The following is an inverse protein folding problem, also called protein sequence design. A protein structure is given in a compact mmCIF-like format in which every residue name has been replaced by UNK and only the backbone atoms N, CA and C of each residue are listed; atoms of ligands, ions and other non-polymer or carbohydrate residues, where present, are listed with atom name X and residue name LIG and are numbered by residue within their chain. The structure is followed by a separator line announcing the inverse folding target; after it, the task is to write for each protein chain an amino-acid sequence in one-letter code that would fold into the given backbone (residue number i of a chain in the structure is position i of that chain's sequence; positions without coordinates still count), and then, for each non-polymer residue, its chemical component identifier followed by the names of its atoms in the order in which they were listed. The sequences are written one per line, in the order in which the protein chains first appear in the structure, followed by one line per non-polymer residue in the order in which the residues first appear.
data_IF_795072188071
#
_entry.id   IF_795072188071
#
_cell.length_a   1.000
_cell.length_b   1.000
_cell.length_c   1.000
_cell.angle_alpha   90.00
_cell.angle_beta   90.00
_cell.angle_gamma   90.00
#
_symmetry.space_group_name_H-M   'P 1'
#
loop_
_entity.id
_entity.type
_entity.pdbx_description
1 polymer ?
#
# COMPACT_ATOMS: atom_id res chain seq x y z
N UNK A 1 5.24 -4.37 -15.76
CA UNK A 1 4.18 -5.30 -15.70
C UNK A 1 2.62 -5.19 -14.92
N UNK A 2 1.55 -5.77 -15.43
CA UNK A 2 0.24 -5.60 -15.01
C UNK A 2 -0.37 -3.87 -15.45
N UNK A 3 -1.65 -4.46 -15.18
CA UNK A 3 -2.59 -3.34 -16.23
C UNK A 3 -3.47 -2.90 -15.20
N UNK A 4 -3.48 -2.90 -13.74
CA UNK A 4 -4.11 -2.24 -12.90
C UNK A 4 -3.37 -0.99 -12.01
N UNK A 5 -3.80 0.06 -11.61
CA UNK A 5 -3.34 1.02 -10.70
C UNK A 5 -2.90 1.80 -11.37
N UNK A 6 -1.80 3.36 -10.87
CA UNK A 6 -1.74 4.17 -12.15
C UNK A 6 -0.14 4.38 -12.02
N UNK A 7 0.13 4.82 -12.50
CA UNK A 7 1.38 6.02 -12.53
C UNK A 7 2.35 4.37 -13.15
N UNK A 8 3.47 4.70 -11.72
CA UNK A 8 4.29 3.89 -11.92
C UNK A 8 4.25 2.54 -11.24
N UNK A 9 3.17 1.96 -10.97
CA UNK A 9 2.85 0.79 -10.59
C UNK A 9 3.39 -0.36 -11.19
N UNK A 10 3.11 -0.44 -12.86
CA UNK A 10 3.98 -1.00 -13.70
C UNK A 10 5.24 -1.51 -13.38
N UNK A 11 6.27 -0.35 -12.96
CA UNK A 11 7.74 -1.06 -12.90
C UNK A 11 7.68 -0.86 -10.86
N UNK A 12 7.21 -0.31 -10.50
CA UNK A 12 7.19 -0.55 -9.08
C UNK A 12 7.60 -2.01 -8.45
N UNK A 13 8.10 -2.40 -7.98
CA UNK A 13 8.11 -4.21 -7.19
C UNK A 13 8.14 -3.83 -5.87
N UNK A 14 7.26 -4.29 -4.79
CA UNK A 14 7.83 -3.90 -3.39
C UNK A 14 8.69 -4.91 -3.09
N UNK A 15 9.73 -4.98 -2.03
CA UNK A 15 10.35 -6.17 -1.86
C UNK A 15 10.00 -7.21 -1.24
N UNK A 16 8.41 -7.03 -1.10
CA UNK A 16 7.98 -8.65 0.03
C UNK A 16 7.28 -9.10 -1.29
N UNK A 17 7.42 -8.95 -2.59
CA UNK A 17 6.85 -9.51 -3.54
C UNK A 17 7.36 -9.50 -5.09
N UNK A 18 7.29 -10.47 -5.75
CA UNK A 18 7.83 -10.37 -6.86
C UNK A 18 7.11 -9.99 -8.19
N UNK A 19 5.53 -9.59 -7.44
CA UNK A 19 4.81 -8.91 -8.14
C UNK A 19 5.05 -7.66 -8.29
N UNK A 20 4.68 -6.63 -9.38
CA UNK A 20 4.67 -5.06 -9.65
C UNK A 20 3.34 -4.85 -8.98
N UNK A 21 3.38 -3.39 -8.41
CA UNK A 21 2.12 -2.90 -7.87
C UNK A 21 0.45 -2.95 -9.08
N UNK A 22 1.00 -2.62 -10.39
CA UNK A 22 0.33 -3.18 -11.45
C UNK A 22 -0.42 -4.79 -11.42
N UNK A 23 0.18 -5.66 -10.68
CA UNK A 23 -0.76 -6.95 -11.20
C UNK A 23 -1.22 -7.36 -10.36
N UNK A 24 -1.30 -6.25 -8.65
CA UNK A 24 -1.97 -6.86 -7.28
C UNK A 24 -3.18 -6.16 -7.60
N UNK A 25 -4.00 -6.69 -6.68
CA UNK A 25 -5.68 -6.42 -6.24
C UNK A 25 -5.84 -4.98 -5.52
N UNK A 26 -6.91 -4.42 -5.17
CA UNK A 26 -6.48 -3.22 -4.60
C UNK A 26 -6.26 -3.50 -3.20
N UNK A 27 -6.62 -4.38 -2.41
CA UNK A 27 -6.45 -4.80 -1.25
C UNK A 27 -5.04 -5.45 -0.80
N UNK A 28 -4.82 -6.09 -1.91
CA UNK A 28 -3.00 -6.64 -2.08
C UNK A 28 -1.75 -4.97 -1.95
N UNK A 29 -2.54 -4.46 -2.97
CA UNK A 29 -1.46 -3.30 -3.08
C UNK A 29 -1.97 -2.36 -1.72
N UNK A 30 -2.88 -2.03 -1.08
CA UNK A 30 -3.35 -1.78 0.28
C UNK A 30 -2.55 -2.01 1.36
N UNK A 31 -2.44 -3.34 1.67
CA UNK A 31 -1.76 -3.86 2.53
C UNK A 31 -0.04 -3.68 2.17
N UNK A 32 0.20 -3.82 0.82
CA UNK A 32 1.39 -3.83 0.56
C UNK A 32 2.51 -1.98 0.39
N UNK A 33 1.34 -0.93 -0.31
CA UNK A 33 2.09 0.35 -0.54
C UNK A 33 2.18 1.15 0.88
N UNK A 34 3.14 1.64 0.14
CA UNK A 34 3.69 3.07 1.01
C UNK A 34 2.55 3.76 1.89
N UNK A 35 1.70 4.36 1.22
CA UNK A 35 0.43 4.64 1.44
C UNK A 35 -0.31 3.85 2.34
N UNK A 36 -0.54 2.91 2.06
CA UNK A 36 -1.11 2.15 3.08
C UNK A 36 -0.71 1.85 4.16
N UNK A 37 0.57 1.96 4.50
CA UNK A 37 1.63 1.67 5.59
C UNK A 37 1.31 2.76 6.26
N UNK A 38 1.61 4.43 6.12
CA UNK A 38 1.88 5.27 6.40
C UNK A 38 0.20 5.54 6.97
N UNK A 39 -1.26 5.38 6.37
CA UNK A 39 -2.23 5.48 6.56
C UNK A 39 -2.42 4.52 8.50
N UNK A 40 -1.74 3.34 8.15
CA UNK A 40 -1.83 2.29 9.37
C UNK A 40 -1.41 3.03 10.68
N UNK A 41 -0.22 3.46 10.19
CA UNK A 41 0.50 4.24 11.53
C UNK A 41 0.02 5.60 11.67
N UNK A 42 -1.04 6.30 11.29
CA UNK A 42 -1.52 7.50 11.04
C UNK A 42 -2.68 6.79 11.90
N UNK A 43 -3.56 6.05 11.75
CA UNK A 43 -4.67 5.36 12.63
C UNK A 43 -4.10 5.20 13.78
N UNK A 44 -2.94 4.53 13.94
CA UNK A 44 -2.61 4.11 15.16
C UNK A 44 -2.55 4.88 16.55
N UNK A 45 -1.48 6.49 15.44
CA UNK A 45 -1.23 7.24 16.12
C UNK A 45 -2.59 8.24 16.54
N UNK A 46 -3.72 8.36 15.46
CA UNK A 46 -4.52 8.85 15.98
C UNK A 46 -5.33 8.47 17.40
N UNK A 47 -5.40 7.16 16.97
CA UNK A 47 -6.53 6.46 18.38
C UNK A 47 -6.05 6.46 19.27
N UNK A 48 -4.29 6.64 20.09
CA UNK A 48 -3.68 7.45 20.74
C UNK A 48 -4.24 8.51 20.76
N UNK A 49 -4.24 9.68 20.67
CA UNK A 49 -4.39 11.08 20.74
C UNK A 49 -6.13 11.00 21.22
N UNK A 50 -6.92 10.26 20.27
CA UNK A 50 -8.49 10.31 20.48
C UNK A 50 -9.52 9.07 21.44
N UNK A 51 -8.72 7.97 21.40
CA UNK A 51 -9.68 7.02 22.40
C UNK A 51 -9.61 7.48 23.69
N UNK A 52 -9.17 8.52 24.18
CA UNK A 52 -9.42 9.23 25.73
C UNK A 52 -11.46 9.17 25.62
#
# INVERSE_FOLDING_TARGET
RGGRGFGYDPVFRPLESDRTLAEMGPEEKNALSHRGRAMRRLLAAAARVYAR
#
